data_IF_350898434579
#
_entry.id   IF_350898434579
#
_cell.length_a   1.000
_cell.length_b   1.000
_cell.length_c   1.000
_cell.angle_alpha   90.00
_cell.angle_beta   90.00
_cell.angle_gamma   90.00
#
_symmetry.space_group_name_H-M   'P 1'
#
loop_
_entity.id
_entity.type
_entity.pdbx_description
1 polymer ?
#
# COMPACT_ATOMS: atom_id res chain seq x y z
N UNK A 1 -16.47 16.31 12.37
CA UNK A 1 -15.60 15.96 13.49
C UNK A 1 -16.54 14.94 14.72
N UNK A 2 -17.85 15.33 15.24
CA UNK A 2 -18.69 14.62 16.19
C UNK A 2 -18.61 13.48 15.63
N UNK A 3 -18.38 13.09 14.76
CA UNK A 3 -18.66 11.44 14.24
C UNK A 3 -17.58 10.93 14.45
N UNK A 4 -16.45 11.85 14.82
CA UNK A 4 -14.78 10.75 14.94
C UNK A 4 -14.92 10.55 16.52
N UNK A 5 -15.78 11.91 17.02
CA UNK A 5 -15.15 12.35 18.73
C UNK A 5 -16.07 11.09 19.29
N UNK A 6 -17.40 10.58 18.35
CA UNK A 6 -18.34 9.19 19.27
C UNK A 6 -17.95 8.21 18.93
N UNK A 7 -16.74 7.97 18.50
CA UNK A 7 -16.66 6.51 18.17
C UNK A 7 -15.81 6.12 19.44
N UNK A 8 -16.36 5.75 20.75
CA UNK A 8 -15.21 5.14 22.03
C UNK A 8 -14.68 4.06 21.46
N UNK A 9 -14.74 2.85 20.74
CA UNK A 9 -14.52 1.57 20.20
C UNK A 9 -13.02 1.55 19.90
N UNK A 10 -12.60 3.64 19.66
CA UNK A 10 -11.28 3.74 18.95
C UNK A 10 -10.55 4.04 19.89
N UNK A 11 -11.07 4.77 21.11
CA UNK A 11 -10.52 4.98 22.60
C UNK A 11 -9.56 3.45 23.36
N UNK A 12 -10.85 2.49 23.12
CA UNK A 12 -10.63 1.06 23.56
C UNK A 12 -10.02 0.30 23.39
N UNK A 13 -9.61 0.42 21.92
CA UNK A 13 -8.70 -0.35 20.76
C UNK A 13 -7.59 0.24 21.15
N UNK A 14 -7.24 1.44 20.65
CA UNK A 14 -5.96 1.52 20.99
C UNK A 14 -5.33 2.63 21.92
N UNK A 15 -6.31 2.60 22.98
CA UNK A 15 -5.94 3.22 24.38
C UNK A 15 -5.07 4.92 24.26
N UNK A 16 -5.81 5.53 23.33
CA UNK A 16 -5.37 7.03 23.00
C UNK A 16 -6.23 7.79 22.13
N UNK A 17 -6.36 9.10 22.44
CA UNK A 17 -7.06 9.83 21.86
C UNK A 17 -6.52 10.22 20.63
N UNK A 18 -6.77 11.45 19.46
CA UNK A 18 -6.68 12.03 18.76
C UNK A 18 -7.31 13.64 19.50
N UNK A 19 -6.38 14.20 19.16
CA UNK A 19 -6.81 15.49 19.47
C UNK A 19 -7.03 17.02 18.36
N UNK A 20 -8.77 16.38 18.09
CA UNK A 20 -9.47 16.82 17.08
C UNK A 20 -9.84 18.52 17.44
N UNK A 21 -9.63 19.34 16.46
CA UNK A 21 -10.31 20.57 16.50
C UNK A 21 -11.71 20.70 16.64
N UNK A 22 -12.09 22.04 17.73
CA UNK A 22 -13.75 21.71 17.81
C UNK A 22 -13.74 22.61 16.66
N UNK A 23 -15.57 22.19 16.04
CA UNK A 23 -16.04 22.55 14.95
C UNK A 23 -15.82 23.81 14.68
N UNK A 24 -16.53 24.44 15.53
CA UNK A 24 -16.36 25.81 15.50
C UNK A 24 -15.33 26.77 15.39
N UNK A 25 -13.87 26.26 15.70
CA UNK A 25 -12.72 26.88 15.57
C UNK A 25 -12.59 27.22 14.34
N UNK A 26 -11.59 28.77 14.62
CA UNK A 26 -11.34 29.31 13.41
C UNK A 26 -9.97 28.23 12.70
N UNK A 27 -9.83 27.06 13.09
CA UNK A 27 -9.17 25.95 12.43
C UNK A 27 -9.56 25.51 10.99
N UNK A 28 -10.99 25.44 11.17
CA UNK A 28 -11.99 25.26 10.10
C UNK A 28 -11.94 26.36 8.91
N UNK A 29 -11.31 25.80 8.03
CA UNK A 29 -11.41 26.81 6.74
C UNK A 29 -12.60 26.35 5.48
N UNK A 30 -13.08 27.15 5.48
CA UNK A 30 -14.10 26.65 4.04
C UNK A 30 -13.23 27.49 2.38
N UNK A 31 -13.34 26.21 1.48
CA UNK A 31 -12.84 25.80 0.15
C UNK A 31 -14.08 26.48 -0.69
N UNK A 32 -14.15 27.54 -1.52
CA UNK A 32 -15.37 27.79 -2.46
C UNK A 32 -14.20 27.81 -4.12
N UNK A 33 -15.09 26.96 -5.11
CA UNK A 33 -14.36 27.03 -6.08
C UNK A 33 -14.72 28.57 -7.00
N UNK A 34 -14.46 28.50 -7.80
CA UNK A 34 -14.57 29.73 -9.21
C UNK A 34 -16.21 29.60 -9.73
N UNK A 35 -16.40 30.69 -10.20
CA UNK A 35 -18.24 30.57 -10.68
C UNK A 35 -17.98 30.41 -12.19
N UNK A 36 -16.94 30.79 -12.82
CA UNK A 36 -16.42 30.01 -14.32
C UNK A 36 -16.37 28.58 -14.75
N UNK A 37 -17.61 28.52 -15.07
CA UNK A 37 -18.10 27.10 -15.57
C UNK A 37 -17.39 26.18 -16.74
N UNK A 38 -16.45 26.23 -16.63
CA UNK A 38 -15.52 24.68 -17.32
C UNK A 38 -15.34 23.78 -16.76
N UNK A 39 -15.66 22.49 -16.34
CA UNK A 39 -15.63 21.48 -15.60
C UNK A 39 -14.78 21.37 -15.39
N UNK A 40 -13.55 20.69 -16.27
CA UNK A 40 -11.95 20.49 -16.42
C UNK A 40 -11.46 21.71 -15.63
N UNK A 41 -11.52 22.85 -15.89
CA UNK A 41 -10.96 23.62 -15.36
C UNK A 41 -11.19 24.39 -14.02
N UNK A 42 -12.46 24.17 -13.49
CA UNK A 42 -13.34 23.99 -12.06
C UNK A 42 -12.33 23.42 -11.65
N UNK A 43 -12.27 22.07 -11.84
CA UNK A 43 -11.65 21.17 -10.90
C UNK A 43 -10.50 21.08 -10.49
N UNK A 44 -9.61 21.62 -11.72
CA UNK A 44 -7.87 22.25 -11.43
C UNK A 44 -7.85 23.60 -10.56
N UNK A 45 -9.08 24.48 -10.66
CA UNK A 45 -8.83 25.67 -10.15
C UNK A 45 -9.40 24.88 -8.53
N UNK A 46 -10.16 24.29 -8.25
CA UNK A 46 -10.97 23.54 -7.03
C UNK A 46 -9.93 22.80 -6.39
N UNK A 47 -8.91 21.91 -6.96
CA UNK A 47 -7.95 21.04 -6.54
C UNK A 47 -6.90 22.19 -6.00
N UNK A 48 -6.48 23.06 -6.88
CA UNK A 48 -5.42 24.07 -6.19
C UNK A 48 -5.77 25.04 -5.46
N UNK A 49 -7.31 25.13 -5.18
CA UNK A 49 -7.48 26.42 -3.97
C UNK A 49 -7.85 25.34 -2.25
N UNK A 50 -7.47 24.34 -2.38
CA UNK A 50 -7.08 23.23 -1.78
C UNK A 50 -5.55 23.02 -0.83
N UNK A 51 -4.84 23.06 -2.69
CA UNK A 51 -3.44 23.40 -1.94
C UNK A 51 -3.27 25.14 -1.48
N UNK A 52 -3.53 26.14 -1.88
CA UNK A 52 -3.31 26.94 -0.93
C UNK A 52 -4.01 27.00 0.32
N UNK A 53 -4.84 26.15 0.61
CA UNK A 53 -5.16 25.69 2.29
C UNK A 53 -4.26 25.03 2.68
N UNK A 54 -3.64 23.75 2.12
CA UNK A 54 -2.87 23.38 2.37
C UNK A 54 -1.61 24.17 2.67
N UNK A 55 -1.38 24.89 2.25
CA UNK A 55 -0.29 25.92 2.62
C UNK A 55 -0.04 26.47 3.56
N UNK A 56 -1.08 27.71 3.59
CA UNK A 56 -1.71 28.44 4.76
C UNK A 56 -1.55 28.08 6.46
N UNK A 57 -2.11 26.04 6.36
CA UNK A 57 -2.56 25.37 7.46
C UNK A 57 -0.94 24.29 8.08
N UNK A 58 -0.39 24.57 6.99
CA UNK A 58 1.02 23.75 7.16
C UNK A 58 1.77 24.65 7.76
N UNK A 59 1.96 25.69 8.16
CA UNK A 59 2.42 27.18 8.90
C UNK A 59 1.90 26.36 10.23
N UNK A 60 1.30 26.28 10.54
CA UNK A 60 0.83 25.70 11.81
C UNK A 60 1.48 24.15 12.40
N UNK A 61 1.66 23.84 13.34
CA UNK A 61 2.24 22.43 13.87
C UNK A 61 0.54 21.54 13.61
N UNK A 62 0.24 20.68 12.60
CA UNK A 62 -0.78 19.96 12.08
C UNK A 62 -0.04 18.40 12.24
N UNK A 63 -0.80 17.46 12.71
CA UNK A 63 -0.44 16.07 12.07
C UNK A 63 -1.14 16.12 11.13
N UNK A 64 -2.38 16.13 10.78
CA UNK A 64 -3.54 15.50 9.61
C UNK A 64 -4.33 16.85 9.24
N UNK A 65 -4.47 16.91 7.91
CA UNK A 65 -5.37 18.48 7.17
C UNK A 65 -6.72 17.28 6.99
N UNK A 66 -7.81 17.00 7.73
CA UNK A 66 -8.98 16.94 7.12
C UNK A 66 -9.61 17.68 5.97
N UNK A 67 -10.22 16.99 4.50
CA UNK A 67 -10.44 17.99 3.86
C UNK A 67 -11.83 16.84 3.74
N UNK A 68 -12.90 18.08 3.84
CA UNK A 68 -14.55 18.06 3.40
C UNK A 68 -14.96 18.08 2.06
N UNK A 69 -15.61 16.81 1.59
CA UNK A 69 -16.13 17.04 -0.22
C UNK A 69 -17.21 17.00 0.05
N UNK A 70 -18.23 18.03 0.28
CA UNK A 70 -19.17 18.32 -0.10
C UNK A 70 -20.43 17.58 -1.49
N UNK A 71 -21.36 17.08 -1.57
CA UNK A 71 -22.37 16.12 -2.82
C UNK A 71 -22.15 17.54 -4.14
N UNK A 72 -22.05 18.73 -3.69
CA UNK A 72 -22.57 19.15 -5.45
C UNK A 72 -20.62 19.74 -5.53
N UNK A 73 -19.79 19.15 -4.84
CA UNK A 73 -18.29 19.47 -5.67
C UNK A 73 -18.18 18.20 -5.74
N UNK A 74 -18.26 16.50 -5.83
CA UNK A 74 -17.98 15.45 -5.89
C UNK A 74 -17.81 15.70 -7.99
N UNK A 75 -18.52 16.17 -8.61
CA UNK A 75 -18.23 16.68 -10.12
C UNK A 75 -16.63 17.33 -10.18
N UNK A 76 -15.94 18.03 -9.11
CA UNK A 76 -15.01 17.92 -9.39
C UNK A 76 -13.47 17.23 -9.36
N UNK A 77 -14.24 16.16 -8.56
CA UNK A 77 -13.07 14.87 -7.84
C UNK A 77 -11.88 14.53 -8.94
N UNK A 78 -12.79 13.96 -10.31
CA UNK A 78 -12.23 13.30 -11.44
C UNK A 78 -12.98 13.47 -12.58
N UNK A 79 -11.80 13.77 -13.52
CA UNK A 79 -12.20 14.05 -14.99
C UNK A 79 -11.58 12.98 -15.93
N UNK A 80 -11.95 12.81 -17.06
CA UNK A 80 -11.11 12.35 -18.24
C UNK A 80 -11.49 13.06 -19.42
N UNK A 81 -9.92 13.38 -20.13
CA UNK A 81 -10.52 14.30 -21.32
C UNK A 81 -8.62 13.86 -22.44
N UNK A 82 -9.63 12.61 -23.05
CA UNK A 82 -8.78 12.01 -24.05
C UNK A 82 -7.48 11.31 -23.39
N UNK A 83 -6.60 11.43 -23.17
CA UNK A 83 -5.43 10.98 -22.27
C UNK A 83 -5.49 11.64 -21.04
N UNK A 84 -5.54 12.36 -20.78
CA UNK A 84 -5.55 12.93 -19.61
C UNK A 84 -6.70 12.76 -18.93
N UNK A 85 -6.01 11.83 -17.28
CA UNK A 85 -7.01 11.43 -16.44
C UNK A 85 -6.07 12.13 -14.64
N UNK A 86 -7.76 13.03 -14.45
CA UNK A 86 -7.28 13.81 -13.21
C UNK A 86 -8.08 13.25 -12.03
N UNK A 87 -7.68 13.10 -11.40
CA UNK A 87 -8.19 12.47 -9.74
C UNK A 87 -7.43 13.54 -8.94
N UNK A 88 -8.81 14.33 -8.34
CA UNK A 88 -8.18 14.82 -7.26
C UNK A 88 -7.58 14.56 -5.99
N UNK A 89 -7.98 13.34 -5.52
CA UNK A 89 -7.15 12.75 -4.63
C UNK A 89 -5.90 12.64 -4.64
N UNK A 90 -5.42 11.86 -5.74
CA UNK A 90 -4.33 11.48 -6.33
C UNK A 90 -3.63 13.06 -6.13
N UNK A 91 -3.78 13.65 -6.87
CA UNK A 91 -3.40 15.11 -7.03
C UNK A 91 -2.98 15.64 -5.67
N UNK A 92 -3.83 15.84 -5.48
CA UNK A 92 -3.64 16.58 -3.79
C UNK A 92 -2.98 15.65 -2.82
N UNK A 93 -2.83 14.45 -2.81
CA UNK A 93 -2.06 13.50 -2.11
C UNK A 93 -0.27 13.54 -2.68
N UNK A 94 -0.29 13.65 -3.86
CA UNK A 94 0.91 13.58 -4.46
C UNK A 94 1.92 15.31 -3.85
N UNK A 95 0.90 16.21 -4.13
CA UNK A 95 1.36 17.22 -3.17
C UNK A 95 1.20 17.22 -2.00
N UNK A 96 0.81 16.99 -1.30
CA UNK A 96 0.44 16.81 0.26
C UNK A 96 2.14 16.26 0.72
N UNK A 97 2.27 15.24 0.04
CA UNK A 97 3.34 14.21 0.66
C UNK A 97 4.95 14.73 0.29
N UNK A 98 4.92 15.64 -0.64
CA UNK A 98 5.74 16.49 -0.77
C UNK A 98 6.25 17.49 0.47
N UNK A 99 5.29 18.05 1.05
CA UNK A 99 5.29 18.89 2.06
C UNK A 99 5.36 17.88 3.51
N UNK A 100 5.45 17.05 3.32
CA UNK A 100 5.53 15.92 4.64
C UNK A 100 3.94 16.14 5.56
N UNK A 101 3.41 16.67 4.61
CA UNK A 101 1.24 16.54 5.41
C UNK A 101 0.68 15.60 4.85
N UNK A 102 0.38 14.82 5.78
CA UNK A 102 -0.82 13.76 5.88
C UNK A 102 -2.12 14.32 5.38
N UNK A 103 -3.30 13.93 4.67
CA UNK A 103 -4.56 14.27 4.38
C UNK A 103 -4.95 13.40 4.36
N UNK A 104 -6.65 13.20 4.63
CA UNK A 104 -7.22 12.66 4.83
C UNK A 104 -8.61 12.84 4.04
N UNK A 105 -9.58 12.40 3.24
CA UNK A 105 -10.76 12.92 2.49
C UNK A 105 -11.67 12.12 3.29
N UNK A 106 -12.46 13.00 3.50
CA UNK A 106 -13.98 12.69 4.16
C UNK A 106 -15.32 13.30 2.72
N UNK A 107 -16.00 12.48 2.51
CA UNK A 107 -17.11 12.73 1.45
C UNK A 107 -18.25 12.53 2.13
N UNK A 108 -19.54 13.79 1.86
CA UNK A 108 -20.51 13.55 2.41
C UNK A 108 -21.20 12.40 2.18
N UNK A 109 -21.07 11.51 1.06
CA UNK A 109 -22.20 10.07 1.28
C UNK A 109 -21.29 9.57 1.90
N UNK A 110 -20.51 9.52 2.62
CA UNK A 110 -19.34 8.40 3.39
C UNK A 110 -20.28 8.81 4.73
N UNK A 111 -20.10 10.61 5.47
CA UNK A 111 -20.93 10.70 6.93
C UNK A 111 -22.53 10.35 6.61
N UNK A 112 -23.07 10.59 5.71
CA UNK A 112 -24.55 9.72 5.02
C UNK A 112 -24.89 8.10 5.11
N UNK A 113 -23.60 7.92 5.09
CA UNK A 113 -23.95 6.18 5.09
C UNK A 113 -24.29 5.43 5.94
N UNK A 114 -25.27 4.60 6.38
CA UNK A 114 -25.68 3.76 7.58
C UNK A 114 -24.57 2.54 7.83
N UNK A 115 -23.24 2.56 6.88
CA UNK A 115 -22.11 1.68 7.76
C UNK A 115 -21.13 2.69 8.62
N UNK A 116 -22.16 2.95 9.56
CA UNK A 116 -21.54 3.93 10.69
C UNK A 116 -20.18 3.25 11.20
N UNK A 117 -20.40 2.22 11.81
CA UNK A 117 -19.16 1.52 12.62
C UNK A 117 -17.76 0.99 11.71
N UNK A 118 -18.17 0.88 10.62
CA UNK A 118 -16.73 0.58 9.55
C UNK A 118 -16.29 1.84 9.08
N UNK A 119 -16.91 2.48 8.53
CA UNK A 119 -16.68 4.29 8.55
C UNK A 119 -15.83 4.69 9.34
N UNK A 120 -16.37 4.42 10.69
CA UNK A 120 -15.99 5.26 12.49
C UNK A 120 -14.39 4.75 12.40
N UNK A 121 -14.45 3.32 12.23
CA UNK A 121 -13.15 2.64 12.29
C UNK A 121 -12.06 2.68 11.73
N UNK A 122 -12.43 2.70 10.22
CA UNK A 122 -11.71 3.19 8.56
C UNK A 122 -11.29 4.85 9.13
N UNK A 123 -12.19 5.51 9.16
CA UNK A 123 -11.18 7.05 9.41
C UNK A 123 -10.50 7.05 10.84
N UNK A 124 -10.82 6.31 11.64
CA UNK A 124 -10.16 6.77 13.13
C UNK A 124 -8.63 5.57 12.76
N UNK A 125 -8.56 4.59 12.19
CA UNK A 125 -7.18 4.05 11.85
C UNK A 125 -6.40 4.67 10.88
N UNK A 126 -7.35 5.20 10.06
CA UNK A 126 -6.18 6.32 8.78
C UNK A 126 -5.80 7.57 9.82
N UNK A 127 -6.30 8.05 10.37
CA UNK A 127 -5.61 9.27 11.72
C UNK A 127 -4.69 9.26 12.53
N UNK A 128 -5.29 7.68 13.26
CA UNK A 128 -4.17 7.18 13.62
C UNK A 128 -3.08 6.75 13.18
N UNK A 129 -3.16 6.26 12.27
CA UNK A 129 -1.91 6.33 11.32
C UNK A 129 -1.26 7.75 10.53
N UNK A 130 -1.90 8.19 10.07
CA UNK A 130 -1.52 9.37 9.65
C UNK A 130 -0.73 10.32 10.46
N UNK A 131 -1.43 10.26 11.92
CA UNK A 131 -0.38 11.12 12.86
C UNK A 131 0.61 10.60 13.42
N UNK A 132 1.11 9.71 12.27
CA UNK A 132 2.60 8.89 12.84
C UNK A 132 2.61 8.15 14.12
N UNK A 133 1.19 7.35 14.25
CA UNK A 133 1.50 5.99 15.12
C UNK A 133 0.96 4.82 14.23
N UNK A 134 1.72 3.71 14.81
CA UNK A 134 1.40 2.33 14.91
C UNK A 134 0.31 1.32 15.37
N UNK A 135 -0.30 1.17 14.60
CA UNK A 135 -1.22 0.56 15.28
C UNK A 135 -1.84 -1.04 15.79
N UNK A 136 -0.95 -1.86 14.59
CA UNK A 136 -0.51 -3.16 15.45
C UNK A 136 1.10 -3.21 14.53
N UNK A 137 1.63 -4.64 14.61
CA UNK A 137 2.77 -4.58 14.13
C UNK A 137 2.74 -6.21 13.73
N UNK A 138 3.73 -6.55 13.10
CA UNK A 138 3.89 -8.65 12.67
C UNK A 138 4.14 -9.10 14.00
N UNK A 139 4.24 -10.12 14.84
CA UNK A 139 4.99 -10.67 16.02
C UNK A 139 5.23 -12.52 14.82
N UNK A 140 6.27 -12.35 15.58
CA UNK A 140 7.18 -13.78 15.00
C UNK A 140 8.23 -13.56 13.52
N UNK A 141 8.43 -13.09 13.24
CA UNK A 141 9.32 -12.64 12.13
C UNK A 141 10.43 -12.50 12.39
N UNK A 142 11.64 -13.14 12.05
CA UNK A 142 12.60 -12.31 12.42
C UNK A 142 13.27 -11.25 12.30
N UNK A 143 14.07 -10.67 13.64
CA UNK A 143 14.07 -9.38 13.81
C UNK A 143 15.67 -9.33 12.88
N UNK A 144 15.91 -8.05 12.33
CA UNK A 144 17.00 -7.15 11.36
C UNK A 144 16.17 -7.82 10.16
N UNK A 145 15.38 -8.06 9.06
CA UNK A 145 14.58 -8.33 8.09
C UNK A 145 13.98 -7.22 7.92
N UNK A 146 14.54 -6.57 6.41
CA UNK A 146 13.49 -5.66 5.89
C UNK A 146 13.17 -6.55 4.48
N UNK A 147 11.99 -6.20 4.14
CA UNK A 147 10.45 -6.36 3.34
C UNK A 147 10.69 -5.60 2.35
N UNK A 148 10.79 -5.64 1.14
CA UNK A 148 10.95 -4.48 0.37
C UNK A 148 9.58 -4.78 -0.57
N UNK A 149 9.19 -3.88 -1.30
CA UNK A 149 8.22 -4.13 -2.40
C UNK A 149 8.90 -3.31 -4.15
N UNK A 150 8.73 -3.94 -5.11
CA UNK A 150 9.32 -3.37 -6.32
C UNK A 150 7.90 -3.36 -7.36
N UNK A 151 7.18 -1.64 -7.23
CA UNK A 151 6.41 -1.69 -8.17
C UNK A 151 6.73 -0.85 -9.43
N UNK A 152 5.78 -0.69 -10.71
CA UNK A 152 6.49 -0.11 -11.34
C UNK A 152 5.13 0.62 -12.20
N UNK A 153 5.17 2.21 -12.65
CA UNK A 153 4.07 2.90 -13.10
C UNK A 153 4.75 2.61 -14.51
N UNK A 154 3.81 2.42 -15.50
CA UNK A 154 4.21 2.59 -17.12
C UNK A 154 3.67 4.19 -18.00
N UNK A 155 3.68 4.87 -18.44
CA UNK A 155 3.19 6.05 -18.42
C UNK A 155 3.30 6.48 -19.81
N UNK A 156 2.70 7.26 -20.61
CA UNK A 156 2.89 7.39 -22.19
C UNK A 156 4.11 8.80 -22.08
N UNK A 157 4.71 9.17 -22.22
CA UNK A 157 5.48 10.22 -22.06
C UNK A 157 5.07 11.37 -23.36
N UNK A 158 5.84 12.48 -23.51
CA UNK A 158 5.24 13.69 -24.63
C UNK A 158 5.54 13.45 -25.76
N UNK A 159 7.13 12.32 -25.93
CA UNK A 159 7.36 12.27 -27.21
C UNK A 159 6.72 10.70 -27.56
N UNK A 160 5.66 10.24 -27.09
CA UNK A 160 5.42 8.98 -27.19
C UNK A 160 6.40 7.59 -26.59
N UNK A 161 6.65 7.95 -26.07
CA UNK A 161 7.93 7.16 -25.34
C UNK A 161 7.31 6.66 -23.66
N UNK A 162 7.69 5.63 -23.46
CA UNK A 162 7.03 4.93 -22.00
C UNK A 162 7.88 5.62 -21.24
N UNK A 163 7.48 6.36 -19.98
CA UNK A 163 8.17 6.69 -18.73
C UNK A 163 8.22 5.56 -17.77
N UNK A 164 8.92 4.57 -17.19
CA UNK A 164 8.83 3.78 -16.46
C UNK A 164 9.40 4.27 -14.72
N UNK A 165 8.37 4.51 -14.06
CA UNK A 165 8.72 4.87 -12.71
C UNK A 165 8.86 3.76 -11.51
N UNK A 166 9.73 3.18 -10.87
CA UNK A 166 10.08 2.74 -10.32
C UNK A 166 9.97 2.90 -8.74
N UNK A 167 9.46 1.94 -7.65
CA UNK A 167 8.75 2.64 -6.56
C UNK A 167 9.74 1.28 -5.94
N UNK A 168 10.39 1.87 -4.68
CA UNK A 168 10.50 0.55 -3.60
C UNK A 168 10.69 1.08 -2.31
N UNK A 169 9.76 -0.07 -1.65
CA UNK A 169 9.14 0.40 -0.26
C UNK A 169 9.52 -0.62 0.62
N UNK A 170 10.15 0.30 2.04
CA UNK A 170 10.64 -0.82 2.83
C UNK A 170 9.82 -0.96 3.78
N UNK A 171 9.74 -2.27 4.53
CA UNK A 171 9.19 -2.51 5.82
C UNK A 171 10.00 -3.07 6.89
N UNK A 172 9.94 -2.58 8.03
CA UNK A 172 10.61 -3.82 9.01
C UNK A 172 10.38 -4.39 9.53
N UNK A 173 10.77 -5.66 10.24
CA UNK A 173 10.23 -6.78 10.47
C UNK A 173 8.62 -6.81 11.47
N UNK A 174 9.17 -5.62 12.23
CA UNK A 174 7.68 -5.18 12.99
C UNK A 174 6.55 -4.14 11.95
N UNK A 175 6.57 -3.85 11.09
CA UNK A 175 5.46 -3.06 10.31
C UNK A 175 6.41 -1.47 10.28
N UNK A 176 7.36 -0.93 11.14
CA UNK A 176 7.63 0.12 11.15
C UNK A 176 8.38 0.59 10.36
N UNK A 177 8.74 2.30 10.01
CA UNK A 177 9.45 2.82 8.90
C UNK A 177 9.07 2.47 7.75
N UNK A 178 7.95 2.29 7.00
CA UNK A 178 7.87 2.29 6.51
C UNK A 178 7.74 3.67 4.97
N UNK A 179 9.01 3.50 4.56
CA UNK A 179 9.65 4.37 3.47
C UNK A 179 9.25 4.25 1.84
N UNK A 180 9.23 5.57 1.19
CA UNK A 180 9.12 5.07 -0.08
C UNK A 180 10.48 6.22 -0.94
N UNK A 181 10.45 5.06 -2.21
CA UNK A 181 11.99 5.48 -3.21
C UNK A 181 11.37 5.81 -4.54
N UNK A 182 10.98 6.29 -5.13
CA UNK A 182 10.41 6.83 -6.70
C UNK A 182 11.50 6.87 -7.41
N UNK A 183 11.88 6.30 -8.58
CA UNK A 183 13.37 6.07 -9.34
C UNK A 183 12.45 6.62 -10.79
N UNK A 184 13.13 7.44 -11.57
CA UNK A 184 12.63 7.49 -13.13
C UNK A 184 13.44 6.08 -14.04
N UNK A 185 13.03 5.17 -14.16
CA UNK A 185 13.96 4.08 -14.37
C UNK A 185 14.36 4.51 -16.23
N UNK A 186 15.75 4.57 -16.28
CA UNK A 186 16.09 4.39 -18.14
C UNK A 186 16.57 3.60 -18.50
N UNK A 187 16.86 3.06 -18.42
CA UNK A 187 17.08 1.56 -18.71
C UNK A 187 16.63 0.40 -18.64
N UNK A 188 15.31 -0.22 -19.49
CA UNK A 188 14.50 -1.35 -19.05
C UNK A 188 14.08 -1.89 -20.35
N UNK A 189 13.50 -3.10 -20.29
CA UNK A 189 12.87 -4.30 -21.89
C UNK A 189 11.25 -4.18 -20.85
N UNK A 190 10.89 -4.51 -22.43
CA UNK A 190 9.36 -5.13 -22.10
C UNK A 190 9.29 -6.51 -22.52
N UNK A 191 8.43 -7.33 -21.82
CA UNK A 191 7.89 -8.77 -22.25
C UNK A 191 6.78 -8.46 -23.45
N UNK A 192 5.80 -9.55 -23.73
CA UNK A 192 4.90 -9.50 -24.46
C UNK A 192 3.48 -8.82 -24.02
N UNK A 193 3.79 -8.83 -22.30
CA UNK A 193 2.51 -8.33 -21.75
C UNK A 193 3.00 -6.84 -21.17
N UNK A 194 3.56 -6.44 -21.97
CA UNK A 194 4.15 -5.15 -21.35
C UNK A 194 4.15 -4.69 -20.14
N UNK A 195 5.00 -6.02 -19.48
CA UNK A 195 5.48 -5.75 -18.28
C UNK A 195 7.03 -5.19 -18.22
N UNK A 196 7.49 -4.24 -17.56
CA UNK A 196 9.00 -3.86 -17.57
C UNK A 196 9.89 -4.52 -16.62
N UNK A 197 11.30 -4.94 -17.14
CA UNK A 197 12.03 -4.83 -16.36
C UNK A 197 13.53 -4.36 -16.47
N UNK A 198 13.94 -4.26 -15.59
CA UNK A 198 15.31 -3.39 -15.39
C UNK A 198 16.33 -4.31 -15.89
N UNK A 199 17.68 -3.25 -16.45
CA UNK A 199 18.42 -3.81 -16.77
C UNK A 199 19.80 -3.95 -15.51
N UNK A 200 20.72 -4.85 -15.46
CA UNK A 200 21.50 -4.71 -14.44
C UNK A 200 21.68 -3.79 -13.28
N UNK A 201 21.95 -2.53 -14.48
CA UNK A 201 23.17 -1.06 -13.68
C UNK A 201 21.74 -0.81 -12.96
N UNK A 202 20.43 -0.89 -13.69
CA UNK A 202 18.69 -0.15 -12.87
C UNK A 202 18.56 -0.84 -11.33
N UNK A 203 19.01 -1.83 -11.45
CA UNK A 203 18.59 -3.53 -10.73
C UNK A 203 19.21 -3.13 -9.40
N UNK A 204 20.85 -2.72 -9.87
CA UNK A 204 21.72 -2.22 -8.88
C UNK A 204 21.14 -0.83 -8.20
N UNK A 205 21.41 0.00 -8.99
CA UNK A 205 20.80 1.43 -8.01
C UNK A 205 19.24 1.31 -7.48
N UNK A 206 18.21 0.03 -7.73
CA UNK A 206 17.38 0.01 -6.70
C UNK A 206 17.65 -0.41 -5.82
N UNK A 207 18.49 -1.85 -5.80
CA UNK A 207 19.09 -2.32 -4.22
C UNK A 207 20.24 -1.60 -3.28
N UNK A 208 20.21 -0.48 -3.69
CA UNK A 208 21.42 1.06 -3.33
C UNK A 208 20.29 1.70 -2.42
N UNK A 209 18.83 1.76 -3.48
CA UNK A 209 18.18 2.91 -2.88
C UNK A 209 17.28 1.72 -1.30
N UNK A 210 17.43 1.11 -1.75
CA UNK A 210 16.72 -0.24 -0.35
C UNK A 210 17.64 -0.01 0.56
N UNK A 211 18.70 -0.33 0.50
CA UNK A 211 19.72 0.02 1.40
C UNK A 211 19.90 1.16 2.53
N UNK A 212 19.95 2.26 1.31
CA UNK A 212 19.54 3.78 1.45
C UNK A 212 18.53 3.94 2.50
N UNK A 213 17.26 3.30 2.18
CA UNK A 213 16.00 3.52 2.48
C UNK A 213 16.12 3.00 4.46
N UNK A 214 16.28 1.59 4.36
CA UNK A 214 16.71 1.03 5.75
C UNK A 214 17.48 1.66 6.78
N UNK A 215 18.93 2.02 6.18
CA UNK A 215 19.86 2.80 7.07
C UNK A 215 19.09 4.18 7.36
N UNK A 216 18.63 4.90 6.74
CA UNK A 216 17.88 6.04 7.30
C UNK A 216 16.90 6.25 7.88
N UNK A 217 15.92 4.93 8.30
CA UNK A 217 15.00 4.54 8.81
C UNK A 217 15.41 4.11 10.36
N UNK A 218 16.42 2.87 10.80
CA UNK A 218 17.51 2.51 11.40
C UNK A 218 18.68 2.51 12.23
N UNK A 219 19.29 3.67 10.70
CA UNK A 219 20.74 3.67 11.50
C UNK A 219 21.34 2.41 11.26
N UNK A 220 20.61 1.26 10.84
CA UNK A 220 21.04 0.14 10.72
C UNK A 220 21.35 -0.44 9.45
N UNK A 221 22.21 -1.63 9.33
CA UNK A 221 21.99 -2.60 8.05
C UNK A 221 21.50 -3.66 8.42
N UNK A 222 19.96 -3.93 7.28
CA UNK A 222 19.27 -5.47 7.56
C UNK A 222 20.53 -6.62 7.41
N UNK A 223 20.12 -7.47 8.50
CA UNK A 223 21.08 -8.59 8.02
C UNK A 223 20.34 -9.74 6.72
N UNK A 224 18.93 -9.39 6.74
CA UNK A 224 18.58 -10.19 5.07
C UNK A 224 17.36 -9.31 4.83
N UNK A 225 16.91 -9.13 3.66
CA UNK A 225 16.43 -8.58 2.57
C UNK A 225 15.76 -9.28 1.78
N UNK A 226 14.48 -9.29 1.76
CA UNK A 226 13.36 -10.01 1.07
C UNK A 226 12.39 -9.22 0.11
N UNK A 227 12.99 -9.08 -0.95
CA UNK A 227 12.34 -8.46 -2.14
C UNK A 227 10.91 -9.19 -2.84
N UNK A 228 9.85 -8.69 -2.98
CA UNK A 228 8.44 -9.12 -3.56
C UNK A 228 8.05 -8.56 -4.32
N UNK A 229 8.01 -8.52 -6.26
CA UNK A 229 7.88 -8.48 -7.00
C UNK A 229 6.64 -9.17 -7.85
N UNK A 230 5.55 -8.58 -8.56
CA UNK A 230 4.57 -9.34 -9.49
C UNK A 230 4.99 -9.94 -10.59
N UNK A 231 6.30 -9.79 -11.21
CA UNK A 231 7.19 -10.37 -11.99
C UNK A 231 7.91 -11.17 -11.78
N UNK A 232 8.51 -12.46 -12.68
CA UNK A 232 9.90 -13.03 -12.45
C UNK A 232 10.60 -12.44 -12.16
N UNK A 233 11.72 -12.32 -11.30
CA UNK A 233 13.22 -11.79 -11.94
C UNK A 233 13.92 -12.06 -12.84
N UNK A 234 14.36 -11.26 -13.51
CA UNK A 234 15.42 -11.60 -14.95
C UNK A 234 16.29 -12.19 -14.48
N UNK A 235 17.60 -12.31 -15.58
CA UNK A 235 19.22 -12.78 -14.73
C UNK A 235 19.87 -11.55 -14.27
N UNK A 236 19.42 -10.31 -14.72
CA UNK A 236 20.06 -9.02 -14.97
C UNK A 236 19.56 -8.59 -13.71
N UNK A 237 18.02 -8.87 -13.06
CA UNK A 237 17.32 -7.79 -12.46
C UNK A 237 18.39 -8.86 -10.81
N UNK A 238 18.35 -10.11 -11.48
CA UNK A 238 19.10 -10.87 -10.17
C UNK A 238 20.76 -10.53 -9.95
N UNK A 239 21.36 -10.27 -10.69
CA UNK A 239 22.42 -9.45 -10.51
C UNK A 239 23.04 -8.41 -9.97
N UNK A 240 21.79 -7.24 -10.65
CA UNK A 240 22.58 -5.73 -10.07
C UNK A 240 21.26 -5.87 -8.18
N UNK A 241 20.94 -6.75 -8.10
CA UNK A 241 20.48 -6.96 -7.07
C UNK A 241 21.33 -7.12 -5.72
N UNK A 242 20.97 -8.47 -5.84
CA UNK A 242 22.24 -9.32 -4.87
C UNK A 242 23.60 -8.56 -5.10
N UNK A 243 24.48 -7.75 -6.26
CA UNK A 243 25.58 -7.43 -5.91
C UNK A 243 25.45 -6.16 -5.39
N UNK A 244 24.44 -5.51 -5.22
CA UNK A 244 23.82 -4.44 -4.62
C UNK A 244 24.18 -4.37 -3.37
N UNK A 245 23.48 -5.28 -2.39
CA UNK A 245 23.04 -5.60 -1.56
C UNK A 245 24.26 -6.26 -0.49
N UNK A 246 24.60 -7.47 -1.13
CA UNK A 246 25.73 -7.51 -1.06
C UNK A 246 26.80 -6.96 -0.72
N UNK A 247 27.28 -6.37 -1.27
CA UNK A 247 28.69 -5.32 -1.37
C UNK A 247 28.19 -4.44 -0.33
N UNK A 248 27.04 -3.78 0.12
CA UNK A 248 26.51 -3.29 1.44
C UNK A 248 26.43 -4.19 2.44
N UNK A 249 27.40 -5.57 2.76
CA UNK A 249 26.98 -6.52 3.39
C UNK A 249 25.87 -6.91 4.58
N UNK A 250 24.86 -7.45 3.45
CA UNK A 250 23.90 -7.99 3.28
C UNK A 250 23.93 -9.56 3.28
N UNK A 251 23.87 -10.09 4.05
CA UNK A 251 24.18 -11.58 3.85
C UNK A 251 23.48 -12.68 3.78
N UNK A 252 21.77 -12.10 3.95
CA UNK A 252 20.92 -13.20 3.07
C UNK A 252 19.76 -12.24 2.17
N UNK A 253 19.75 -12.37 1.36
CA UNK A 253 18.57 -12.06 0.08
C UNK A 253 17.76 -13.05 -0.05
N UNK A 254 16.85 -12.57 -0.61
CA UNK A 254 15.85 -13.04 -1.30
C UNK A 254 15.00 -12.35 -2.22
N UNK A 255 14.44 -13.16 -3.38
CA UNK A 255 14.31 -12.64 -4.41
C UNK A 255 12.64 -13.44 -4.81
N UNK A 256 11.23 -13.10 -4.56
CA UNK A 256 10.01 -13.19 -4.66
C UNK A 256 9.45 -13.02 -5.49
N UNK A 257 8.66 -13.69 -6.45
CA UNK A 257 7.62 -13.59 -6.70
C UNK A 257 6.67 -13.93 -7.00
N UNK A 258 5.31 -12.82 -6.07
CA UNK A 258 4.04 -13.27 -5.67
C UNK A 258 3.17 -13.10 -7.05
N UNK A 259 2.27 -14.19 -7.16
CA UNK A 259 1.39 -13.82 -8.47
C UNK A 259 -0.22 -14.66 -8.03
N UNK A 260 -1.25 -13.62 -8.24
CA UNK A 260 -2.36 -14.69 -8.39
C UNK A 260 -2.36 -15.76 -9.41
N UNK A 261 -3.18 -17.40 -8.71
CA UNK A 261 -2.52 -18.11 -9.67
C UNK A 261 -4.61 -18.26 -9.81
N UNK A 262 -5.01 -18.16 -10.89
CA UNK A 262 -6.58 -18.01 -11.18
C UNK A 262 -6.85 -19.65 -11.42
N UNK A 263 -6.05 -20.68 -11.61
CA UNK A 263 -6.60 -21.84 -12.31
C UNK A 263 -6.58 -22.78 -11.06
N UNK A 264 -5.49 -22.54 -9.78
CA UNK A 264 -6.06 -23.63 -9.01
C UNK A 264 -7.16 -23.08 -7.95
N UNK A 265 -8.18 -23.78 -7.76
CA UNK A 265 -9.13 -24.20 -6.57
C UNK A 265 -9.08 -24.90 -5.74
N UNK A 266 -9.20 -24.37 -4.55
CA UNK A 266 -9.07 -25.99 -3.48
C UNK A 266 -10.30 -25.83 -2.35
N UNK A 267 -11.23 -26.82 -2.53
CA UNK A 267 -12.24 -27.21 -1.70
C UNK A 267 -11.73 -28.07 -0.47
N UNK A 268 -12.12 -27.80 0.81
CA UNK A 268 -12.42 -28.71 2.16
C UNK A 268 -13.33 -29.41 1.83
N UNK A 269 -13.29 -30.85 2.28
CA UNK A 269 -13.99 -31.82 2.19
C UNK A 269 -14.60 -31.82 3.46
N UNK A 270 -15.75 -32.33 4.27
CA UNK A 270 -16.01 -32.84 5.38
C UNK A 270 -15.55 -33.61 5.99
N UNK A 271 -15.53 -34.23 7.23
CA UNK A 271 -14.50 -34.81 8.50
C UNK A 271 -15.01 -36.92 8.04
N UNK A 272 -15.65 -36.80 7.44
CA UNK A 272 -15.88 -38.51 6.33
C UNK A 272 -15.29 -38.29 4.64
N UNK A 273 -14.86 -36.93 4.37
CA UNK A 273 -14.20 -36.79 3.12
C UNK A 273 -15.09 -37.50 2.16
N UNK A 274 -16.53 -37.32 2.35
CA UNK A 274 -17.86 -37.40 1.41
C UNK A 274 -17.97 -36.56 0.57
N UNK A 275 -18.23 -35.17 1.06
CA UNK A 275 -18.50 -33.87 0.57
C UNK A 275 -17.87 -32.94 0.91
N UNK A 276 -18.01 -31.56 0.24
CA UNK A 276 -17.51 -30.38 0.28
C UNK A 276 -17.85 -29.82 1.11
N UNK A 277 -17.35 -29.47 2.00
CA UNK A 277 -17.71 -28.72 2.97
C UNK A 277 -18.22 -27.25 2.72
N UNK A 278 -18.90 -26.91 3.31
CA UNK A 278 -19.65 -25.43 2.42
C UNK A 278 -18.75 -24.43 3.02
N UNK A 279 -17.55 -24.45 3.74
CA UNK A 279 -16.32 -23.51 4.16
C UNK A 279 -15.26 -23.69 2.92
N UNK A 280 -14.58 -22.46 2.38
CA UNK A 280 -13.57 -22.65 1.12
C UNK A 280 -12.43 -22.81 2.73
N UNK A 281 -10.93 -23.42 1.52
CA UNK A 281 -9.93 -22.99 2.54
C UNK A 281 -9.59 -22.60 3.41
N UNK A 282 -9.06 -22.83 4.59
CA UNK A 282 -8.47 -22.03 5.87
C UNK A 282 -7.66 -21.23 5.39
N UNK A 283 -7.48 -20.32 5.96
CA UNK A 283 -6.37 -18.96 6.00
C UNK A 283 -5.12 -19.93 6.09
N UNK A 284 -3.70 -19.47 5.57
CA UNK A 284 -2.68 -19.81 6.07
C UNK A 284 -2.58 -21.07 5.41
N UNK A 285 -3.30 -21.41 4.55
CA UNK A 285 -2.78 -23.08 4.31
C UNK A 285 -1.92 -22.84 2.96
N UNK A 286 -0.68 -23.67 3.04
CA UNK A 286 0.89 -23.37 1.84
C UNK A 286 0.50 -24.95 1.20
N UNK A 287 0.82 -25.06 0.28
CA UNK A 287 1.62 -26.41 -0.96
C UNK A 287 2.44 -26.12 -1.67
N UNK A 288 3.76 -26.72 -0.84
CA UNK A 288 4.55 -26.38 -1.65
C UNK A 288 4.75 -27.46 -2.89
N UNK A 289 5.36 -26.79 -3.89
CA UNK A 289 5.36 -27.87 -4.91
C UNK A 289 6.78 -28.28 -5.26
N UNK A 290 7.73 -27.29 -4.74
CA UNK A 290 9.22 -27.45 -5.24
C UNK A 290 10.08 -26.99 -4.19
N UNK A 291 10.84 -26.66 -4.17
CA UNK A 291 12.23 -26.21 -3.37
C UNK A 291 12.07 -24.60 -3.45
N UNK A 292 11.54 -24.19 -4.36
CA UNK A 292 11.41 -22.89 -4.71
C UNK A 292 10.03 -22.35 -5.54
N UNK A 293 8.80 -23.34 -5.06
CA UNK A 293 7.76 -22.58 -5.32
C UNK A 293 6.87 -23.54 -4.58
N UNK A 294 5.41 -22.66 -4.41
CA UNK A 294 4.58 -23.00 -3.32
C UNK A 294 2.86 -22.27 -3.85
N UNK A 295 2.20 -22.60 -3.39
CA UNK A 295 0.61 -22.06 -3.42
C UNK A 295 0.49 -22.09 -1.58
N UNK A 296 0.27 -20.50 -1.59
CA UNK A 296 -0.54 -19.67 -0.38
C UNK A 296 -1.46 -18.93 -0.50
N UNK A 297 -2.82 -19.68 0.56
CA UNK A 297 -3.92 -19.25 0.69
C UNK A 297 -3.87 -17.74 1.47
N UNK A 298 -3.75 -16.74 1.28
CA UNK A 298 -3.47 -15.53 2.25
C UNK A 298 -5.51 -15.29 2.41
N UNK A 299 -6.74 -15.79 2.02
CA UNK A 299 -7.82 -15.76 2.11
C UNK A 299 -8.55 -17.14 2.07
N UNK A 300 -9.60 -17.21 3.22
CA UNK A 300 -9.70 -18.10 3.50
C UNK A 300 -10.99 -17.88 4.80
N UNK A 301 -11.07 -19.42 5.35
CA UNK A 301 -11.53 -19.04 6.93
C UNK A 301 -10.48 -18.69 8.18
N UNK A 302 -10.53 -17.49 8.48
CA UNK A 302 -9.66 -17.51 9.58
C UNK A 302 -10.51 -18.23 11.23
N UNK A 303 -9.31 -18.96 11.45
CA UNK A 303 -10.15 -20.08 12.60
C UNK A 303 -9.99 -19.40 13.70
N UNK A 304 -9.41 -18.24 14.63
CA UNK A 304 -9.02 -17.50 15.43
C UNK A 304 -10.24 -16.79 15.40
N UNK A 305 -11.43 -15.91 14.35
CA UNK A 305 -12.79 -15.59 14.31
C UNK A 305 -13.73 -15.49 14.08
N UNK A 306 -13.54 -17.27 14.43
CA UNK A 306 -15.28 -18.43 14.96
C UNK A 306 -15.73 -18.00 15.82
N UNK A 307 -17.31 -17.47 15.64
CA UNK A 307 -18.16 -17.01 16.54
C UNK A 307 -19.01 -18.63 16.03
N UNK A 308 -19.54 -18.43 17.39
CA UNK A 308 -20.74 -19.97 17.20
C UNK A 308 -21.67 -20.14 16.33
N UNK A 309 -21.86 -18.93 15.83
CA UNK A 309 -23.50 -18.66 14.93
C UNK A 309 -22.29 -18.29 13.32
N UNK A 310 -21.14 -17.69 13.43
CA UNK A 310 -20.82 -17.35 12.20
C UNK A 310 -19.42 -17.54 11.87
N UNK A 311 -18.66 -18.37 10.94
CA UNK A 311 -17.83 -18.08 10.29
C UNK A 311 -16.98 -17.01 9.55
N UNK A 312 -16.15 -16.26 10.08
CA UNK A 312 -15.57 -14.96 9.26
C UNK A 312 -14.73 -15.85 8.22
N UNK A 313 -15.33 -15.34 6.41
CA UNK A 313 -14.66 -15.94 5.51
C UNK A 313 -14.79 -13.71 5.00
N UNK A 314 -13.35 -13.64 4.34
CA UNK A 314 -13.34 -12.15 3.78
C UNK A 314 -13.04 -12.89 2.08
N UNK A 315 -14.28 -12.85 1.25
CA UNK A 315 -14.18 -12.97 -0.16
C UNK A 315 -15.61 -13.44 -0.59
N UNK A 316 -16.28 -13.03 -0.37
CA UNK A 316 -17.77 -13.12 -0.40
C UNK A 316 -18.53 -14.65 -0.99
N UNK A 317 -19.11 -14.84 -2.19
CA UNK A 317 -19.21 -15.68 -2.58
C UNK A 317 -18.46 -16.60 -3.45
N UNK A 318 -16.87 -16.22 -3.92
CA UNK A 318 -15.86 -16.90 -4.61
C UNK A 318 -15.09 -17.94 -3.63
N UNK A 319 -14.73 -18.70 -4.57
CA UNK A 319 -13.68 -19.60 -3.53
C UNK A 319 -12.17 -19.19 -3.92
N UNK A 320 -11.61 -18.96 -2.67
CA UNK A 320 -10.25 -18.01 -2.34
C UNK A 320 -9.35 -19.03 -3.31
N UNK A 321 -8.66 -18.30 -4.07
CA UNK A 321 -7.38 -18.39 -4.99
C UNK A 321 -6.08 -18.19 -4.62
N UNK A 322 -5.54 -19.27 -4.13
CA UNK A 322 -3.78 -18.87 -3.72
C UNK A 322 -3.25 -17.77 -4.53
N UNK A 323 -2.16 -17.44 -3.63
CA UNK A 323 -0.88 -16.86 -4.30
C UNK A 323 -0.17 -18.04 -4.63
N UNK A 324 0.80 -17.78 -6.10
CA UNK A 324 1.76 -18.69 -6.46
C UNK A 324 2.88 -17.76 -6.15
N UNK A 325 3.68 -18.28 -5.11
CA UNK A 325 5.34 -17.70 -4.82
C UNK A 325 5.98 -18.42 -5.17
N UNK A 326 7.45 -17.67 -5.96
CA UNK A 326 8.04 -18.31 -6.81
C UNK A 326 9.69 -17.35 -5.96
N UNK A 327 10.55 -18.30 -5.47
CA UNK A 327 11.80 -17.96 -5.09
C UNK A 327 12.91 -17.95 -6.22
N UNK A 328 13.14 -17.04 -6.94
CA UNK A 328 14.56 -16.88 -7.74
C UNK A 328 15.51 -16.59 -6.94
N UNK A 329 15.79 -16.43 -6.27
CA UNK A 329 16.87 -16.10 -5.38
C UNK A 329 17.10 -16.33 -3.83
N UNK A 330 17.98 -17.08 -3.62
CA UNK A 330 17.98 -17.01 -1.97
C UNK A 330 17.88 -18.71 -1.41
N UNK A 331 18.28 -18.56 0.07
CA UNK A 331 18.17 -20.17 0.70
C UNK A 331 17.05 -20.04 1.83
N UNK A 332 16.64 -19.35 1.56
CA UNK A 332 15.40 -19.05 3.14
C UNK A 332 14.19 -20.37 3.45
N UNK A 333 13.81 -20.94 3.84
CA UNK A 333 13.10 -22.05 4.22
C UNK A 333 11.36 -21.30 3.77
N UNK A 334 11.21 -22.01 2.64
CA UNK A 334 9.63 -22.00 2.34
C UNK A 334 8.60 -21.47 3.23
N UNK A 335 8.97 -22.37 4.09
CA UNK A 335 7.82 -22.63 5.43
C UNK A 335 7.70 -20.92 6.09
N UNK A 336 9.05 -20.31 6.24
CA UNK A 336 9.19 -18.95 6.76
C UNK A 336 8.51 -18.40 5.76
N UNK A 337 9.47 -18.38 4.57
CA UNK A 337 8.72 -17.38 3.71
C UNK A 337 7.24 -17.07 3.64
N UNK A 338 6.55 -18.30 3.59
CA UNK A 338 4.84 -18.62 3.96
C UNK A 338 4.22 -17.58 4.77
N UNK A 339 4.65 -17.79 6.11
CA UNK A 339 4.42 -17.10 7.15
C UNK A 339 4.65 -15.91 7.74
N UNK A 340 5.76 -15.48 6.72
CA UNK A 340 6.06 -13.81 6.47
C UNK A 340 4.87 -13.43 5.56
N UNK A 341 5.01 -13.78 4.18
CA UNK A 341 3.90 -13.27 3.60
C UNK A 341 2.27 -13.13 3.74
N UNK A 342 2.02 -14.01 4.79
CA UNK A 342 1.10 -14.19 5.57
C UNK A 342 0.51 -13.19 6.65
N UNK A 343 1.80 -12.88 7.22
CA UNK A 343 1.78 -12.34 8.26
C UNK A 343 1.98 -10.15 7.77
N UNK A 344 2.44 -10.20 6.65
CA UNK A 344 2.16 -8.84 5.59
C UNK A 344 1.20 -8.96 4.82
N UNK A 345 0.27 -9.68 4.90
CA UNK A 345 -1.39 -9.29 4.28
C UNK A 345 -1.89 -8.71 5.83
N UNK A 346 -1.63 -8.68 6.44
CA UNK A 346 -2.06 -8.01 8.28
C UNK A 346 -1.69 -6.43 8.14
N UNK A 347 -0.91 -6.41 7.36
CA UNK A 347 -0.34 -4.98 7.36
C UNK A 347 -1.00 -3.78 6.52
N UNK A 348 -1.71 -4.15 5.66
CA UNK A 348 -2.30 -3.03 5.13
C UNK A 348 -3.27 -2.24 6.31
N UNK A 349 -2.91 -1.11 6.70
CA UNK A 349 -3.94 -0.41 7.69
C UNK A 349 -4.85 0.22 6.92
N UNK A 350 -4.82 0.55 5.54
CA UNK A 350 -5.54 1.22 4.72
C UNK A 350 -6.84 0.69 4.37
N UNK A 351 -7.05 -0.34 4.99
CA UNK A 351 -8.29 -1.84 4.66
C UNK A 351 -8.51 -2.23 6.02
N UNK A 352 -10.25 -1.88 6.08
CA UNK A 352 -10.86 -1.91 6.90
C UNK A 352 -11.08 -3.85 6.94
N UNK A 353 -10.72 -4.46 6.11
CA UNK A 353 -10.24 -5.90 6.67
C UNK A 353 -9.68 -6.53 7.09
N UNK A 354 -9.87 -8.24 8.26
CA UNK A 354 -8.93 -8.50 8.89
C UNK A 354 -7.65 -8.67 8.29
N UNK A 355 -7.31 -9.06 6.72
CA UNK A 355 -6.72 -9.26 6.00
C UNK A 355 -6.67 -8.46 4.55
N UNK A 356 -5.62 -8.46 3.65
CA UNK A 356 -5.32 -8.74 2.86
C UNK A 356 -5.11 -9.70 1.51
N UNK A 357 -5.27 -9.60 0.35
CA UNK A 357 -4.56 -10.97 -0.55
C UNK A 357 -3.66 -10.96 -1.00
N UNK A 358 -2.51 -9.75 -1.34
CA UNK A 358 -1.19 -9.36 -1.29
C UNK A 358 -1.04 -9.00 -0.15
N UNK A 359 0.68 -9.58 -0.17
CA UNK A 359 1.23 -8.40 1.23
C UNK A 359 1.32 -7.57 0.73
N UNK A 360 1.84 -6.47 2.21
CA UNK A 360 1.55 -5.41 2.10
C UNK A 360 2.42 -4.70 1.15
N UNK A 361 3.27 -5.29 1.22
CA UNK A 361 4.66 -4.71 0.30
C UNK A 361 4.22 -4.53 -1.21
N UNK A 362 3.76 -5.23 -1.80
CA UNK A 362 3.05 -5.48 -3.34
C UNK A 362 1.59 -4.14 -3.23
N UNK A 363 1.15 -4.35 -2.18
CA UNK A 363 -0.44 -3.34 -2.49
C UNK A 363 0.26 -2.34 -2.38
N UNK A 364 1.29 -1.39 -1.71
CA UNK A 364 1.60 -0.19 -1.25
C UNK A 364 2.36 0.22 -2.61
N UNK A 365 3.44 -0.99 -2.99
CA UNK A 365 4.15 -0.59 -4.42
C UNK A 365 3.44 -0.15 -5.43
N UNK A 366 2.73 -1.03 -5.65
CA UNK A 366 1.55 -0.55 -6.82
C UNK A 366 0.54 0.51 -6.52
N UNK A 367 0.31 0.83 -5.40
CA UNK A 367 -0.45 2.10 -5.15
C UNK A 367 0.60 3.42 -5.47
N UNK A 368 1.61 3.63 -4.90
CA UNK A 368 1.94 4.46 -4.98
C UNK A 368 3.07 4.49 -6.80
N UNK A 369 3.12 3.34 -7.36
CA UNK A 369 3.31 3.21 -8.68
C UNK A 369 2.35 3.84 -9.21
N UNK A 370 0.94 3.88 -9.28
CA UNK A 370 0.05 4.54 -9.84
C UNK A 370 0.13 5.96 -9.80
N UNK A 371 0.88 7.03 -8.35
CA UNK A 371 0.19 8.34 -8.72
C UNK A 371 2.18 8.49 -8.60
N UNK A 372 3.22 7.54 -9.25
CA UNK A 372 4.33 8.39 -9.12
C UNK A 372 4.76 9.21 -9.67
N UNK A 373 3.57 9.42 -11.58
CA UNK A 373 4.05 10.06 -12.40
C UNK A 373 3.80 11.39 -11.75
N UNK A 374 2.91 11.77 -10.90
CA UNK A 374 2.47 12.90 -10.26
C UNK A 374 3.78 13.35 -9.57
N UNK A 375 4.11 12.42 -8.48
CA UNK A 375 5.05 12.41 -7.50
C UNK A 375 6.63 12.98 -8.23
N UNK A 376 6.50 12.69 -9.44
CA UNK A 376 7.07 12.97 -10.98
C UNK A 376 7.96 14.32 -11.31
N UNK A 377 6.39 15.15 -11.35
CA UNK A 377 6.37 16.55 -11.15
C UNK A 377 6.93 17.56 -10.38
N UNK A 378 7.15 16.32 -9.06
CA UNK A 378 7.65 17.37 -7.77
C UNK A 378 9.11 16.53 -7.18
N UNK A 379 9.48 17.59 -6.79
CA UNK A 379 11.00 17.12 -6.83
C UNK A 379 11.16 16.04 -5.33
N UNK A 380 11.17 14.98 -4.70
CA UNK A 380 11.12 14.34 -3.67
C UNK A 380 11.75 13.61 -3.66
N UNK A 381 12.24 13.20 -2.59
CA UNK A 381 13.88 11.76 -2.82
C UNK A 381 12.59 10.79 -1.69
N UNK A 382 12.32 11.31 -0.97
CA UNK A 382 12.04 10.25 0.19
C UNK A 382 10.66 10.25 0.60
N UNK A 383 9.56 9.98 0.46
CA UNK A 383 8.10 9.64 1.53
C UNK A 383 8.12 8.85 2.48
N UNK A 384 6.84 8.89 3.29
CA UNK A 384 6.74 8.30 4.30
C UNK A 384 5.40 7.74 4.11
N UNK A 385 4.62 6.50 4.42
CA UNK A 385 3.58 5.97 4.17
C UNK A 385 2.94 6.60 4.50
N UNK A 386 2.42 6.90 5.65
CA UNK A 386 1.29 7.80 5.83
C UNK A 386 0.37 8.74 5.12
N UNK A 387 1.45 9.80 4.56
CA UNK A 387 1.23 10.36 3.36
C UNK A 387 0.18 10.06 2.14
N UNK A 388 0.28 8.68 2.35
CA UNK A 388 -0.51 8.00 0.71
C UNK A 388 -1.84 6.89 0.97
N UNK A 389 -1.59 6.68 2.52
CA UNK A 389 -3.03 6.10 2.76
C UNK A 389 -4.19 6.58 2.81
#
# INVERSE_FOLDING_TARGET
>A
TDYLISFPGFYQAFKTGLDLPDPNSSKWKQITASSEWDVHKAAVEFGDSIIRKIDQLSANSIDVILIYIPEEYEVFTSYTDGTINYDLHDYIKAYAAQKQIATQFVREKTIESDLHCQIMWALSLALYVKSGRTPWVVNGIQPDTAFAGIGYSVMNGPSGSNVVIGCSHIYSSDGRGMKYKLSKIQDYSFDRKKNPYLSEEEAYRIGLNIKELFYKSFSELPKRVVIHKRTPFRREEVKGLVESLSSAGVKNIELLEITYEDNLKCFALNERCTQVDGYPVRRGMCFPIDKNTMYLFTHGIAPSVISPKRRYFQGGKSVPLPLKVVKHYGSGDMAQIATEILGLSKMNWNSFGLYSKLPCTIESSNEIARIGWLLSQFEGTLYDYRYFM
#
